data_IF_037747312305
#
_entry.id   IF_037747312305
#
_cell.length_a   1.000
_cell.length_b   1.000
_cell.length_c   1.000
_cell.angle_alpha   90.00
_cell.angle_beta   90.00
_cell.angle_gamma   90.00
#
_symmetry.space_group_name_H-M   'P 1'
#
loop_
_entity.id
_entity.type
_entity.pdbx_description
1 polymer ?
#
# COMPACT_ATOMS: atom_id res chain seq x y z
N UNK A 1 14.20 -5.60 5.56
CA UNK A 1 15.10 -5.71 4.77
C UNK A 1 15.22 -5.29 3.16
N UNK A 2 15.33 -4.44 2.91
CA UNK A 2 15.58 -3.76 1.30
C UNK A 2 16.48 -3.88 0.86
N UNK A 3 16.90 -4.27 -0.11
CA UNK A 3 18.01 -4.37 -1.31
C UNK A 3 17.96 -2.66 -2.18
N UNK A 4 19.10 -2.27 -2.56
CA UNK A 4 18.96 -0.44 -3.14
C UNK A 4 19.11 -1.47 -4.91
N UNK A 5 18.43 -1.13 -5.26
CA UNK A 5 19.71 -0.75 -7.02
C UNK A 5 19.84 0.40 -7.66
N UNK A 6 20.26 0.70 -7.85
CA UNK A 6 21.02 2.49 -8.17
C UNK A 6 21.80 2.57 -9.56
N UNK A 7 20.72 3.50 -10.24
CA UNK A 7 21.95 3.61 -11.76
C UNK A 7 22.32 5.01 -11.31
N UNK A 8 24.25 4.82 -11.42
CA UNK A 8 25.29 6.21 -11.07
C UNK A 8 25.25 6.51 -12.32
N UNK A 9 25.49 8.46 -12.62
CA UNK A 9 25.75 8.99 -13.51
C UNK A 9 27.56 9.52 -13.08
N UNK A 10 28.49 8.01 -14.07
CA UNK A 10 30.02 7.82 -13.84
C UNK A 10 30.62 8.84 -14.16
N UNK A 11 29.92 9.77 -15.27
CA UNK A 11 31.10 10.81 -16.05
C UNK A 11 31.17 12.04 -15.04
N UNK A 12 30.23 12.31 -13.59
CA UNK A 12 29.82 13.69 -12.44
C UNK A 12 31.24 13.43 -11.75
N UNK A 13 32.24 12.29 -11.74
CA UNK A 13 33.48 12.18 -10.60
C UNK A 13 33.24 11.51 -9.73
N UNK A 14 32.28 10.74 -9.56
CA UNK A 14 32.04 9.71 -8.39
C UNK A 14 31.46 10.06 -7.03
N UNK A 15 31.03 11.20 -7.41
CA UNK A 15 30.54 12.18 -6.13
C UNK A 15 29.05 11.69 -5.52
N UNK A 16 28.58 10.52 -6.04
CA UNK A 16 27.56 9.59 -5.32
C UNK A 16 26.20 9.89 -5.64
N UNK A 17 26.16 10.80 -7.14
CA UNK A 17 24.98 11.21 -7.65
C UNK A 17 24.40 9.87 -8.26
N UNK A 18 23.24 9.48 -8.06
CA UNK A 18 22.61 8.83 -8.79
C UNK A 18 21.42 9.84 -10.19
N UNK A 19 20.83 8.73 -11.45
CA UNK A 19 20.00 9.35 -12.16
C UNK A 19 18.53 8.60 -11.96
N UNK A 20 18.61 7.19 -11.01
CA UNK A 20 17.08 6.31 -10.68
C UNK A 20 18.00 5.61 -9.19
N UNK A 21 17.03 5.59 -8.45
CA UNK A 21 16.95 4.59 -7.37
C UNK A 21 15.80 3.76 -6.98
N UNK A 22 16.07 2.83 -6.37
CA UNK A 22 14.76 1.92 -5.94
C UNK A 22 15.11 0.96 -4.45
N UNK A 23 14.40 1.09 -4.10
CA UNK A 23 14.32 -0.05 -2.64
C UNK A 23 13.82 -1.02 -3.21
N UNK A 24 14.03 -1.99 -3.41
CA UNK A 24 13.04 -3.16 -3.24
C UNK A 24 13.35 -4.31 -2.08
N UNK A 25 12.06 -4.94 -2.19
CA UNK A 25 12.02 -6.12 -0.87
C UNK A 25 12.91 -7.17 -0.93
N UNK A 26 14.01 -7.71 0.18
CA UNK A 26 14.64 -8.97 0.11
C UNK A 26 13.92 -9.94 0.07
N UNK A 27 13.86 -11.19 -0.83
CA UNK A 27 12.98 -12.68 -0.97
C UNK A 27 14.19 -13.39 -0.05
N UNK A 28 13.36 -13.58 1.18
CA UNK A 28 14.01 -13.99 2.56
C UNK A 28 13.95 -15.74 1.88
N UNK A 29 13.14 -16.16 0.97
CA UNK A 29 12.86 -17.76 0.79
C UNK A 29 13.39 -18.36 -0.09
N UNK A 30 13.90 -17.13 -1.40
CA UNK A 30 14.76 -17.82 -2.39
C UNK A 30 15.75 -16.98 -2.79
N UNK A 31 16.83 -17.12 -3.09
CA UNK A 31 17.99 -16.21 -3.82
C UNK A 31 17.63 -15.78 -5.30
N UNK A 32 17.27 -17.05 -5.71
CA UNK A 32 17.10 -17.08 -7.03
C UNK A 32 15.64 -16.32 -7.90
N UNK A 33 15.09 -16.52 -7.08
CA UNK A 33 13.83 -15.39 -7.09
C UNK A 33 13.78 -13.98 -6.42
N UNK A 34 14.76 -14.10 -5.54
CA UNK A 34 15.53 -12.60 -5.43
C UNK A 34 16.09 -11.88 -6.62
N UNK A 35 17.23 -12.52 -7.18
CA UNK A 35 18.19 -12.18 -8.03
C UNK A 35 17.25 -12.17 -9.49
N UNK A 36 16.66 -12.64 -9.54
CA UNK A 36 15.66 -12.56 -10.75
C UNK A 36 14.68 -10.84 -10.57
N UNK A 37 13.73 -10.83 -9.36
CA UNK A 37 13.11 -9.35 -8.95
C UNK A 37 14.51 -8.54 -9.52
N UNK A 38 15.90 -8.67 -8.87
CA UNK A 38 16.73 -7.77 -9.04
C UNK A 38 17.05 -7.52 -10.66
N UNK A 39 16.68 -8.56 -11.29
CA UNK A 39 17.58 -8.18 -13.08
C UNK A 39 16.30 -7.68 -13.78
N UNK A 40 15.06 -7.61 -13.03
CA UNK A 40 13.78 -7.24 -13.97
C UNK A 40 13.62 -5.20 -13.27
N UNK A 41 13.69 -4.93 -11.92
CA UNK A 41 14.17 -3.92 -10.99
C UNK A 41 15.18 -3.43 -12.05
N UNK A 42 16.43 -3.84 -12.34
CA UNK A 42 17.86 -2.63 -12.75
C UNK A 42 17.32 -2.66 -14.49
N UNK A 43 16.30 -3.81 -14.80
CA UNK A 43 15.92 -3.13 -16.42
C UNK A 43 15.41 -2.43 -16.64
N UNK A 44 14.33 -2.31 -15.78
CA UNK A 44 13.52 -1.37 -16.33
C UNK A 44 14.10 0.29 -15.70
N UNK A 45 14.99 0.27 -14.50
CA UNK A 45 15.90 1.68 -14.31
C UNK A 45 16.63 2.39 -15.71
N UNK A 46 17.00 1.48 -16.33
CA UNK A 46 18.14 1.82 -17.29
C UNK A 46 17.19 2.63 -18.09
N UNK A 47 15.82 1.74 -18.70
CA UNK A 47 15.07 2.90 -19.39
C UNK A 47 14.34 4.17 -18.37
N UNK A 48 14.54 4.07 -17.36
CA UNK A 48 13.82 5.35 -16.82
C UNK A 48 14.81 6.45 -16.30
N UNK A 49 16.31 5.99 -17.05
CA UNK A 49 17.51 6.65 -16.26
C UNK A 49 17.68 7.69 -17.79
N UNK A 50 17.51 6.67 -19.09
CA UNK A 50 16.82 6.98 -19.95
C UNK A 50 16.36 8.12 -20.36
N UNK A 51 14.97 8.05 -20.32
CA UNK A 51 13.57 9.14 -20.33
C UNK A 51 13.96 10.00 -19.73
N UNK A 52 14.36 10.21 -18.43
CA UNK A 52 14.58 11.26 -17.69
C UNK A 52 15.74 12.23 -18.52
N UNK A 53 16.89 11.81 -18.78
CA UNK A 53 17.63 12.32 -19.38
C UNK A 53 17.53 12.79 -20.71
N UNK A 54 16.58 12.34 -21.50
CA UNK A 54 16.32 12.72 -22.70
C UNK A 54 15.19 13.89 -22.84
N UNK A 55 14.44 13.87 -21.20
CA UNK A 55 13.27 14.70 -20.90
C UNK A 55 14.09 16.05 -20.41
N UNK A 56 15.66 15.98 -20.34
CA UNK A 56 16.33 17.22 -19.62
C UNK A 56 16.23 17.53 -18.27
N UNK A 57 15.70 16.26 -17.38
CA UNK A 57 15.73 16.39 -15.50
C UNK A 57 17.28 16.47 -15.07
N UNK A 58 17.81 16.76 -14.52
CA UNK A 58 18.88 17.03 -13.83
C UNK A 58 19.26 15.80 -13.15
N UNK A 59 20.30 14.77 -12.67
CA UNK A 59 20.38 13.79 -11.76
C UNK A 59 20.28 14.54 -10.62
N UNK A 60 19.41 13.20 -9.78
CA UNK A 60 18.97 13.47 -8.37
C UNK A 60 20.56 13.72 -7.57
N UNK A 61 20.47 14.63 -6.51
CA UNK A 61 21.92 14.90 -5.75
C UNK A 61 21.00 13.46 -4.53
N UNK A 62 21.97 13.24 -3.94
CA UNK A 62 21.98 12.31 -2.53
C UNK A 62 23.07 12.06 -2.24
N UNK A 63 23.61 11.99 -0.55
CA UNK A 63 24.70 11.61 -0.01
C UNK A 63 24.53 9.97 -0.59
N UNK A 64 25.69 9.82 -1.12
CA UNK A 64 25.71 7.90 -0.98
C UNK A 64 25.37 7.73 0.33
N UNK A 65 24.30 6.53 0.57
CA UNK A 65 23.67 6.19 2.19
C UNK A 65 25.08 5.66 2.13
N UNK A 66 25.68 6.17 3.43
CA UNK A 66 26.36 5.43 4.11
C UNK A 66 26.41 3.66 4.92
N UNK A 67 24.60 3.50 4.74
CA UNK A 67 24.60 2.19 5.08
C UNK A 67 24.14 1.13 3.73
N UNK A 68 24.51 1.69 2.22
CA UNK A 68 24.68 1.49 1.18
C UNK A 68 26.38 1.02 1.18
N UNK A 69 26.60 0.30 1.39
CA UNK A 69 27.78 -0.10 1.18
C UNK A 69 28.11 -0.27 -0.26
N UNK A 70 28.13 -0.23 -1.01
CA UNK A 70 29.34 -0.31 -2.16
C UNK A 70 30.28 -0.81 -1.90
N UNK A 71 30.28 -2.03 -1.08
CA UNK A 71 31.57 -2.38 -1.20
C UNK A 71 32.45 -2.51 -2.63
N UNK A 72 33.35 -1.67 -3.16
CA UNK A 72 34.26 -1.84 -4.01
C UNK A 72 34.90 -2.41 -3.71
N UNK A 73 34.74 -3.48 -2.58
CA UNK A 73 35.82 -5.19 -2.39
C UNK A 73 35.08 -5.76 -3.39
N UNK A 74 35.97 -6.91 -3.51
CA UNK A 74 36.45 -7.70 -4.56
C UNK A 74 34.90 -8.78 -4.71
N UNK A 75 34.39 -9.08 -5.54
CA UNK A 75 32.88 -9.67 -5.81
C UNK A 75 33.24 -10.98 -4.48
N UNK A 76 32.43 -11.38 -3.94
CA UNK A 76 32.69 -12.04 -2.80
C UNK A 76 32.78 -13.22 -2.82
N UNK A 77 33.86 -13.88 -2.44
CA UNK A 77 33.79 -15.58 -2.77
C UNK A 77 32.90 -16.29 -2.65
N UNK A 78 32.25 -17.03 -3.73
CA UNK A 78 31.31 -17.87 -3.74
C UNK A 78 31.87 -18.82 -2.56
N UNK A 79 30.87 -19.05 -1.96
CA UNK A 79 30.60 -19.98 -0.63
C UNK A 79 31.17 -21.69 -1.00
N UNK A 80 31.94 -21.68 -0.06
CA UNK A 80 32.36 -23.38 0.05
C UNK A 80 31.45 -23.88 -0.32
N UNK A 81 31.41 -25.35 -0.27
CA UNK A 81 30.47 -26.56 0.06
C UNK A 81 30.23 -26.96 1.81
N UNK A 82 31.12 -26.04 2.91
CA UNK A 82 30.71 -26.72 3.73
C UNK A 82 29.82 -25.36 4.54
N UNK A 83 30.05 -24.34 4.00
CA UNK A 83 29.42 -22.66 4.18
C UNK A 83 28.18 -23.09 3.56
N UNK A 84 28.27 -23.97 2.49
CA UNK A 84 26.96 -23.76 1.66
C UNK A 84 25.75 -24.64 2.38
N UNK A 85 26.13 -25.61 2.64
CA UNK A 85 25.77 -26.61 3.67
C UNK A 85 25.15 -25.92 4.86
N UNK A 86 26.23 -25.23 5.43
CA UNK A 86 25.93 -24.54 6.94
C UNK A 86 24.38 -23.37 6.66
N UNK A 87 24.75 -22.42 5.28
CA UNK A 87 23.58 -22.00 4.83
C UNK A 87 22.17 -22.53 4.22
N UNK A 88 22.51 -23.75 3.53
CA UNK A 88 21.23 -24.73 3.82
C UNK A 88 20.31 -25.07 4.82
N UNK A 89 21.03 -25.53 5.60
CA UNK A 89 20.78 -25.71 7.02
C UNK A 89 19.65 -24.26 8.23
N UNK A 90 20.66 -23.62 8.25
CA UNK A 90 19.84 -22.42 8.25
C UNK A 90 18.53 -21.96 7.48
N UNK A 91 18.40 -22.13 6.08
CA UNK A 91 17.53 -22.02 5.67
C UNK A 91 16.42 -23.26 5.97
N UNK A 92 16.64 -24.64 6.09
CA UNK A 92 15.79 -25.22 6.16
C UNK A 92 15.38 -25.12 7.54
N UNK A 93 16.23 -24.81 8.27
CA UNK A 93 15.83 -24.73 9.98
C UNK A 93 14.63 -23.20 10.20
N UNK A 94 14.80 -22.36 9.35
CA UNK A 94 13.84 -21.30 9.35
C UNK A 94 12.69 -21.69 8.58
N UNK A 95 12.78 -22.19 7.81
CA UNK A 95 11.46 -23.10 6.40
C UNK A 95 10.84 -24.09 7.88
N UNK A 96 11.12 -24.84 8.29
CA UNK A 96 10.58 -25.87 9.32
C UNK A 96 9.99 -25.00 10.49
N UNK A 97 10.60 -23.88 11.42
CA UNK A 97 10.02 -22.69 12.66
C UNK A 97 9.02 -22.12 11.67
N UNK A 98 9.15 -21.85 10.61
CA UNK A 98 7.86 -21.27 10.06
C UNK A 98 6.55 -22.06 9.53
N UNK A 99 6.82 -23.14 9.25
CA UNK A 99 5.60 -24.25 8.74
C UNK A 99 5.37 -24.37 10.08
N UNK A 100 5.89 -24.47 11.27
CA UNK A 100 5.27 -24.93 12.22
C UNK A 100 4.58 -23.85 13.00
N UNK A 101 5.14 -22.88 12.77
CA UNK A 101 4.68 -21.35 13.23
C UNK A 101 3.23 -21.18 12.75
N UNK A 102 3.15 -21.48 11.40
CA UNK A 102 1.56 -21.49 10.54
C UNK A 102 0.93 -22.51 10.61
N UNK A 103 1.33 -23.75 11.39
CA UNK A 103 0.36 -24.74 12.10
C UNK A 103 -0.52 -24.48 12.71
N UNK A 104 0.16 -23.69 14.06
CA UNK A 104 -0.27 -23.62 15.35
C UNK A 104 -0.69 -22.01 15.39
N UNK A 105 -0.52 -21.17 14.71
CA UNK A 105 -0.80 -19.45 14.43
C UNK A 105 -1.11 -19.05 13.01
N UNK A 106 -2.41 -18.54 12.80
CA UNK A 106 -2.67 -18.13 11.97
C UNK A 106 -2.97 -16.08 12.13
N UNK A 107 -1.99 -15.14 11.60
CA UNK A 107 -1.79 -14.18 11.43
C UNK A 107 -3.70 -13.41 10.72
N UNK A 108 -4.06 -13.23 11.74
CA UNK A 108 -5.54 -12.53 11.16
C UNK A 108 -6.07 -10.72 11.64
N UNK A 109 -6.17 -10.30 9.90
CA UNK A 109 -6.44 -8.95 10.04
C UNK A 109 -7.67 -8.49 10.63
N UNK A 110 -7.65 -7.61 11.86
CA UNK A 110 -8.62 -7.12 12.43
C UNK A 110 -8.91 -5.56 11.95
N UNK A 111 -10.08 -4.87 12.17
CA UNK A 111 -9.91 -3.60 12.39
C UNK A 111 -10.21 -3.25 14.07
N UNK A 112 -9.90 -1.87 13.99
CA UNK A 112 -10.24 -1.11 15.07
C UNK A 112 -10.54 0.21 15.25
N UNK A 113 -11.07 0.86 15.63
CA UNK A 113 -11.54 2.39 15.63
C UNK A 113 -11.96 2.95 17.03
N UNK A 114 -11.44 4.84 16.49
CA UNK A 114 -11.30 5.55 17.98
C UNK A 114 -12.40 6.79 16.99
N UNK A 115 -13.47 7.32 18.10
CA UNK A 115 -13.95 8.97 17.97
C UNK A 115 -13.04 9.80 18.60
N UNK A 116 -13.19 10.84 17.94
CA UNK A 116 -12.18 12.24 18.00
C UNK A 116 -13.21 13.30 17.68
N UNK A 117 -12.61 14.68 17.49
CA UNK A 117 -13.27 16.07 16.94
C UNK A 117 -12.53 16.47 15.95
N UNK A 118 -11.41 16.01 15.30
CA UNK A 118 -11.48 16.22 14.06
C UNK A 118 -12.07 15.31 12.93
N UNK A 119 -12.14 16.47 11.99
CA UNK A 119 -13.26 16.05 10.70
C UNK A 119 -12.57 15.04 9.40
N UNK A 120 -11.34 15.77 9.01
CA UNK A 120 -11.43 15.22 7.39
C UNK A 120 -9.68 14.25 8.03
N UNK A 121 -9.58 14.13 9.14
CA UNK A 121 -7.97 13.85 9.12
C UNK A 121 -7.87 12.45 10.26
N UNK A 122 -7.35 11.38 10.22
CA UNK A 122 -6.66 10.76 11.22
C UNK A 122 -6.90 11.12 12.22
N UNK A 123 -7.00 10.63 13.50
CA UNK A 123 -6.56 11.03 14.46
C UNK A 123 -5.34 10.70 15.09
N UNK A 124 -4.42 12.40 15.79
CA UNK A 124 -3.30 12.06 16.10
C UNK A 124 -2.59 11.11 16.84
N UNK A 125 -3.75 10.71 17.59
CA UNK A 125 -3.53 9.82 18.76
C UNK A 125 -4.24 8.32 18.63
N UNK A 126 -3.59 7.21 18.53
CA UNK A 126 -4.17 6.05 18.78
C UNK A 126 -4.58 5.31 20.04
N UNK A 127 -5.01 5.93 21.11
CA UNK A 127 -4.87 5.69 22.84
C UNK A 127 -5.91 4.81 23.16
N UNK A 128 -6.91 4.90 22.35
CA UNK A 128 -8.42 4.66 22.73
C UNK A 128 -9.04 3.55 21.66
N UNK A 129 -8.12 2.90 20.71
CA UNK A 129 -8.63 1.94 19.67
C UNK A 129 -9.93 1.03 20.25
N UNK A 130 -10.64 0.87 20.16
CA UNK A 130 -12.02 -0.21 20.24
C UNK A 130 -11.82 -1.60 19.12
N UNK A 131 -11.61 -2.22 19.32
CA UNK A 131 -11.42 -3.59 18.85
C UNK A 131 -12.33 -4.27 18.04
N UNK A 132 -11.96 -4.53 16.88
CA UNK A 132 -13.41 -5.19 15.62
C UNK A 132 -12.75 -6.59 15.15
N UNK A 133 -12.85 -7.63 16.16
CA UNK A 133 -12.38 -8.50 15.63
C UNK A 133 -13.67 -9.63 15.31
N UNK A 134 -13.24 -10.08 13.58
CA UNK A 134 -13.90 -10.92 13.41
C UNK A 134 -14.49 -12.24 13.52
N UNK A 135 -14.88 -13.42 13.53
CA UNK A 135 -15.08 -14.68 13.51
C UNK A 135 -13.45 -15.43 13.03
N UNK A 136 -13.17 -16.61 13.59
CA UNK A 136 -11.97 -17.18 12.63
C UNK A 136 -12.12 -17.86 11.52
N UNK A 137 -12.77 -18.04 11.12
CA UNK A 137 -12.97 -18.20 9.83
C UNK A 137 -12.64 -17.15 8.50
N UNK A 138 -12.51 -15.85 8.82
CA UNK A 138 -12.49 -14.92 7.73
C UNK A 138 -11.63 -13.84 8.66
N UNK A 139 -11.38 -12.85 7.89
CA UNK A 139 -10.55 -11.30 8.33
C UNK A 139 -11.06 -10.12 7.70
N UNK A 140 -11.07 -8.67 8.25
CA UNK A 140 -11.43 -8.09 7.83
C UNK A 140 -10.65 -6.82 7.62
N UNK A 141 -10.20 -5.99 6.50
CA UNK A 141 -9.07 -5.08 6.27
C UNK A 141 -9.74 -3.80 5.15
N UNK A 142 -8.70 -2.86 5.40
CA UNK A 142 -8.60 -1.99 4.71
C UNK A 142 -9.95 -1.16 4.80
N UNK A 143 -10.25 -0.36 5.86
CA UNK A 143 -11.67 0.20 6.57
C UNK A 143 -11.21 1.49 5.88
N UNK A 144 -12.69 1.47 4.69
CA UNK A 144 -13.13 3.07 4.79
C UNK A 144 -14.00 3.66 4.86
N UNK A 145 -14.40 4.67 6.17
CA UNK A 145 -15.39 5.30 7.33
C UNK A 145 -15.98 6.12 6.06
N UNK A 146 -17.38 6.34 6.26
CA UNK A 146 -18.30 7.00 5.51
C UNK A 146 -19.36 7.57 6.73
N UNK A 147 -19.62 9.02 6.83
CA UNK A 147 -20.60 9.33 7.84
C UNK A 147 -21.86 9.45 7.05
N UNK A 148 -23.06 8.99 7.58
CA UNK A 148 -24.24 9.04 7.18
C UNK A 148 -26.08 9.26 8.20
N UNK A 149 -26.03 10.77 8.12
CA UNK A 149 -27.20 10.59 9.12
C UNK A 149 -26.59 10.29 10.23
N UNK A 150 -26.68 9.81 11.52
CA UNK A 150 -26.24 9.22 12.45
C UNK A 150 -25.56 8.43 12.84
N UNK A 151 -25.03 7.65 11.51
CA UNK A 151 -24.34 6.29 11.89
C UNK A 151 -22.94 6.98 10.61
N UNK A 152 -22.00 5.74 11.47
CA UNK A 152 -21.03 5.80 10.56
C UNK A 152 -21.05 4.58 10.18
N UNK A 153 -20.48 4.22 8.41
CA UNK A 153 -19.95 3.01 7.73
C UNK A 153 -18.94 2.88 7.72
N UNK A 154 -18.41 1.66 7.95
CA UNK A 154 -17.14 1.10 7.34
C UNK A 154 -16.95 0.57 6.37
N UNK A 155 -16.61 0.60 5.23
CA UNK A 155 -16.43 -0.57 3.90
C UNK A 155 -15.30 -1.17 4.34
N UNK A 156 -15.05 -2.56 3.98
CA UNK A 156 -13.93 -3.23 4.43
C UNK A 156 -13.83 -4.31 3.15
N UNK A 157 -12.37 -5.21 3.36
CA UNK A 157 -12.59 -5.85 2.82
C UNK A 157 -12.86 -7.11 3.59
N UNK A 158 -13.74 -7.66 3.24
CA UNK A 158 -14.09 -9.82 4.28
C UNK A 158 -13.40 -10.20 3.13
N UNK A 159 -12.64 -11.19 4.17
CA UNK A 159 -11.97 -12.51 3.52
C UNK A 159 -12.56 -14.08 4.31
N UNK A 160 -13.38 -14.52 3.58
CA UNK A 160 -14.08 -16.03 4.10
C UNK A 160 -12.63 -16.85 3.86
N UNK A 161 -12.20 -17.62 4.62
CA UNK A 161 -10.84 -18.58 4.44
C UNK A 161 -11.10 -19.29 3.42
N UNK A 162 -12.12 -20.40 3.34
CA UNK A 162 -12.70 -21.05 2.64
C UNK A 162 -12.78 -20.84 1.17
N UNK A 163 -13.40 -19.22 1.37
CA UNK A 163 -14.00 -19.13 -0.30
C UNK A 163 -11.99 -18.50 -0.98
N UNK A 164 -11.14 -18.15 -0.26
CA UNK A 164 -9.52 -17.96 -0.56
C UNK A 164 -9.89 -16.48 -1.35
N UNK A 165 -11.32 -15.33 -1.38
CA UNK A 165 -11.58 -14.77 -1.95
C UNK A 165 -12.32 -13.52 -1.68
N UNK A 166 -11.58 -12.13 -1.24
CA UNK A 166 -12.44 -10.70 -0.17
C UNK A 166 -13.19 -10.54 -1.54
N UNK A 167 -13.98 -9.87 -0.66
CA UNK A 167 -14.87 -9.25 -1.31
C UNK A 167 -15.65 -7.93 -0.33
N UNK A 168 -16.01 -7.07 -0.74
CA UNK A 168 -16.44 -5.60 0.03
C UNK A 168 -17.88 -5.43 0.93
N UNK A 169 -17.07 -5.74 2.34
CA UNK A 169 -19.13 -5.58 3.16
C UNK A 169 -18.53 -4.48 4.04
N UNK A 170 -19.67 -3.86 4.19
CA UNK A 170 -20.11 -2.79 5.47
C UNK A 170 -20.16 -2.71 6.97
N UNK A 171 -20.09 -2.49 7.94
CA UNK A 171 -19.63 -2.57 9.40
C UNK A 171 -20.65 -0.81 9.36
N UNK A 172 -21.60 -0.67 10.24
CA UNK A 172 -22.04 0.43 10.70
C UNK A 172 -22.06 0.24 12.40
N UNK A 173 -21.90 1.49 12.54
CA UNK A 173 -21.95 2.02 13.72
C UNK A 173 -22.95 3.12 13.97
N UNK A 174 -23.89 3.21 15.16
CA UNK A 174 -24.55 4.22 15.66
C UNK A 174 -24.00 5.02 16.40
N UNK A 175 -24.41 6.16 16.45
CA UNK A 175 -24.10 6.99 18.02
C UNK A 175 -23.71 6.43 19.49
N UNK A 176 -24.13 5.56 19.94
CA UNK A 176 -23.79 4.89 20.80
C UNK A 176 -22.51 4.24 20.98
N UNK A 177 -21.98 3.58 19.88
CA UNK A 177 -20.95 2.55 19.57
C UNK A 177 -21.20 1.21 19.72
N UNK A 178 -22.63 0.99 19.22
CA UNK A 178 -22.95 -0.66 18.85
C UNK A 178 -23.11 -0.27 17.26
N UNK A 179 -22.32 -1.58 17.12
CA UNK A 179 -21.67 -2.03 15.96
C UNK A 179 -22.94 -2.92 14.92
N UNK A 180 -23.16 -2.98 13.89
CA UNK A 180 -23.73 -4.05 13.59
C UNK A 180 -23.29 -4.36 11.75
N UNK A 181 -23.69 -5.98 10.98
CA UNK A 181 -22.95 -5.89 10.34
C UNK A 181 -22.13 -6.95 10.70
N UNK A 182 -21.02 -7.51 9.58
CA UNK A 182 -21.20 -6.96 8.40
C UNK A 182 -22.30 -7.47 7.68
N UNK A 183 -22.48 -6.61 6.20
CA UNK A 183 -23.10 -6.53 5.33
C UNK A 183 -22.21 -6.91 3.96
N UNK A 184 -21.98 -7.26 3.19
CA UNK A 184 -21.79 -7.93 1.84
C UNK A 184 -22.65 -6.44 0.93
N UNK A 185 -21.71 -5.80 -0.20
CA UNK A 185 -22.17 -5.05 -1.00
C UNK A 185 -21.51 -4.81 -1.99
N UNK A 186 -20.35 -5.59 -2.35
CA UNK A 186 -19.57 -5.94 -3.77
C UNK A 186 -19.54 -7.42 -3.40
N UNK A 187 -19.71 -8.23 -4.27
CA UNK A 187 -18.85 -9.19 -4.54
C UNK A 187 -18.73 -10.14 -6.31
N UNK A 188 -17.74 -10.16 -6.91
CA UNK A 188 -17.49 -10.60 -7.74
C UNK A 188 -16.93 -12.01 -7.78
N UNK A 189 -16.61 -12.24 -9.48
CA UNK A 189 -15.53 -13.60 -9.03
C UNK A 189 -14.42 -13.42 -9.26
N UNK A 190 -13.54 -12.39 -9.15
CA UNK A 190 -12.71 -11.67 -8.60
C UNK A 190 -12.34 -11.30 -7.30
N UNK A 191 -11.26 -11.29 -6.94
CA UNK A 191 -10.77 -10.80 -5.08
C UNK A 191 -10.84 -9.08 -5.59
N UNK A 192 -11.55 -8.60 -4.24
CA UNK A 192 -11.94 -6.95 -3.91
C UNK A 192 -11.57 -6.80 -2.50
N UNK A 193 -10.68 -5.88 -2.54
CA UNK A 193 -10.48 -5.23 -1.68
C UNK A 193 -10.17 -4.11 -1.13
N UNK A 194 -9.69 -2.65 -0.85
CA UNK A 194 -9.40 -1.67 -0.64
C UNK A 194 -10.88 -0.73 -1.09
N UNK A 195 -11.61 -0.80 -0.63
CA UNK A 195 -12.84 0.14 -1.14
C UNK A 195 -13.03 1.78 -0.81
N UNK A 196 -11.90 2.34 -1.65
CA UNK A 196 -11.74 3.51 -1.71
C UNK A 196 -12.97 4.41 -2.16
N UNK A 197 -13.63 5.57 -1.44
CA UNK A 197 -15.22 5.95 -1.71
C UNK A 197 -14.83 7.31 -1.56
N UNK A 198 -16.01 7.94 -2.25
CA UNK A 198 -15.62 9.72 -2.68
C UNK A 198 -17.06 10.29 -3.25
N UNK A 199 -17.39 11.18 -3.33
CA UNK A 199 -18.76 12.34 -3.72
C UNK A 199 -18.33 13.41 -5.07
N UNK A 200 -18.58 12.96 -5.87
CA UNK A 200 -18.71 13.46 -7.03
C UNK A 200 -19.99 13.91 -7.55
N UNK A 201 -20.32 15.26 -8.30
CA UNK A 201 -21.56 15.88 -9.08
C UNK A 201 -22.93 15.15 -8.34
N UNK A 202 -22.86 15.20 -6.73
CA UNK A 202 -24.02 14.48 -6.05
C UNK A 202 -23.99 12.96 -6.22
N UNK A 203 -23.16 12.10 -6.85
CA UNK A 203 -22.91 10.63 -6.45
C UNK A 203 -22.21 10.45 -5.10
N UNK A 204 -22.55 9.44 -4.93
CA UNK A 204 -21.30 8.65 -4.17
C UNK A 204 -20.29 7.48 -4.89
N UNK A 205 -19.60 7.03 -5.45
CA UNK A 205 -18.55 6.25 -5.67
C UNK A 205 -17.53 5.90 -5.00
N UNK A 206 -17.30 4.57 -5.26
CA UNK A 206 -16.12 3.71 -4.50
C UNK A 206 -15.35 2.76 -5.72
N UNK A 207 -14.24 3.07 -5.49
CA UNK A 207 -12.77 2.32 -6.52
C UNK A 207 -12.04 1.32 -5.71
N UNK A 208 -13.14 0.08 -5.66
CA UNK A 208 -12.19 -1.04 -5.15
C UNK A 208 -10.98 -1.48 -5.37
N UNK A 209 -10.28 -2.63 -5.15
CA UNK A 209 -8.80 -2.99 -5.68
C UNK A 209 -9.25 -4.26 -6.50
N UNK A 210 -8.91 -3.98 -7.99
CA UNK A 210 -9.67 -5.23 -9.09
C UNK A 210 -8.45 -5.56 -9.84
N UNK A 211 -7.19 -5.72 -9.25
CA UNK A 211 -6.22 -6.15 -9.66
C UNK A 211 -6.34 -7.60 -10.34
N UNK A 212 -7.00 -8.50 -9.51
CA UNK A 212 -7.65 -9.52 -10.26
C UNK A 212 -8.25 -9.76 -11.22
N UNK A 213 -8.39 -8.80 -11.48
CA UNK A 213 -9.89 -8.56 -13.20
C UNK A 213 -8.44 -7.68 -14.26
N UNK A 214 -7.52 -7.34 -13.66
CA UNK A 214 -6.58 -6.18 -14.42
C UNK A 214 -6.85 -5.05 -14.64
N UNK A 215 -7.95 -4.57 -13.99
CA UNK A 215 -8.60 -3.55 -14.70
C UNK A 215 -8.42 -2.10 -13.32
N UNK A 216 -8.65 -0.76 -13.05
CA UNK A 216 -9.37 0.15 -12.05
C UNK A 216 -10.40 0.16 -12.43
N UNK A 217 -12.05 -0.68 -11.98
CA UNK A 217 -13.19 0.04 -11.86
C UNK A 217 -13.81 1.25 -11.18
N UNK A 218 -14.48 1.46 -11.31
CA UNK A 218 -15.59 2.29 -10.76
C UNK A 218 -17.26 2.12 -10.60
N UNK A 219 -17.15 1.89 -9.40
CA UNK A 219 -18.65 1.54 -9.10
C UNK A 219 -19.61 2.69 -8.55
N UNK A 220 -21.05 2.95 -8.69
CA UNK A 220 -21.93 3.95 -8.05
C UNK A 220 -22.37 3.83 -7.06
N UNK A 221 -22.78 3.95 -6.10
CA UNK A 221 -23.40 3.95 -5.02
C UNK A 221 -25.06 4.01 -5.82
N UNK A 222 -25.84 3.19 -5.82
CA UNK A 222 -27.38 3.43 -6.23
C UNK A 222 -28.55 3.01 -5.13
N UNK A 223 -27.92 2.83 -4.43
CA UNK A 223 -28.67 2.43 -3.03
C UNK A 223 -27.92 2.26 -1.69
N UNK A 224 -27.81 3.86 -0.44
CA UNK A 224 -26.78 3.81 0.32
C UNK A 224 -27.05 3.08 1.53
N UNK A 225 -26.39 1.67 2.08
CA UNK A 225 -24.96 2.01 1.81
C UNK A 225 -24.51 0.80 0.81
N UNK A 226 -25.85 -0.27 0.74
CA UNK A 226 -25.74 -1.52 0.33
C UNK A 226 -25.87 -1.83 -0.94
N UNK A 227 -26.12 -0.98 -1.96
CA UNK A 227 -26.05 -1.60 -3.23
C UNK A 227 -25.12 -0.87 -4.43
N UNK A 228 -24.19 -1.42 -5.02
CA UNK A 228 -22.83 -0.65 -5.63
C UNK A 228 -23.23 -1.16 -7.05
N UNK A 229 -23.37 -0.15 -8.49
CA UNK A 229 -23.35 -0.88 -9.16
C UNK A 229 -21.88 -0.39 -10.80
N UNK A 230 -21.32 -1.30 -11.33
CA UNK A 230 -20.28 -0.76 -12.08
C UNK A 230 -21.12 0.23 -12.53
N UNK A 231 -20.05 1.73 -12.69
CA UNK A 231 -20.50 2.97 -13.81
C UNK A 231 -19.49 2.64 -14.68
N UNK A 232 -18.09 2.80 -14.42
CA UNK A 232 -17.31 2.17 -15.72
C UNK A 232 -15.64 1.43 -15.43
N UNK A 233 -15.02 0.93 -16.54
CA UNK A 233 -13.56 0.90 -16.10
C UNK A 233 -12.83 2.05 -16.01
N UNK A 234 -12.26 2.55 -14.90
CA UNK A 234 -10.87 4.23 -15.45
C UNK A 234 -9.64 3.71 -15.90
N UNK A 235 -9.16 2.21 -15.88
CA UNK A 235 -8.10 1.73 -16.30
C UNK A 235 -8.65 0.03 -16.53
N UNK A 236 -7.20 -0.40 -17.95
CA UNK A 236 -7.93 -1.52 -18.71
C UNK A 236 -6.45 -2.20 -18.88
N UNK A 237 -6.14 -3.39 -18.50
CA UNK A 237 -4.85 -3.97 -18.64
C UNK A 237 -4.05 -3.78 -17.87
N UNK A 238 -4.23 -3.74 -16.80
CA UNK A 238 -3.18 -3.35 -15.65
C UNK A 238 -3.48 -3.74 -14.13
N UNK A 239 -2.05 -4.03 -13.61
CA UNK A 239 -1.85 -4.54 -12.53
C UNK A 239 -1.90 -3.34 -11.51
N UNK A 240 -3.06 -3.15 -10.91
CA UNK A 240 -3.03 -1.97 -10.28
C UNK A 240 -3.46 -1.93 -8.94
N UNK A 241 -3.25 -1.12 -8.14
CA UNK A 241 -3.33 -2.06 -6.82
C UNK A 241 -3.42 -0.47 -5.73
N UNK A 242 -4.69 -0.60 -4.56
CA UNK A 242 -4.89 0.22 -3.71
C UNK A 242 -5.76 1.90 -4.33
N UNK A 243 -6.03 1.76 -5.27
CA UNK A 243 -6.09 2.94 -6.25
C UNK A 243 -6.78 4.08 -5.31
N UNK A 244 -5.94 5.27 -5.34
CA UNK A 244 -6.58 6.40 -4.30
C UNK A 244 -6.51 7.60 -4.59
N UNK A 245 -7.78 8.47 -4.79
CA UNK A 245 -8.05 9.58 -5.46
C UNK A 245 -8.14 10.93 -4.70
N UNK A 246 -7.73 12.18 -5.21
CA UNK A 246 -7.47 13.23 -4.62
C UNK A 246 -8.02 14.31 -5.46
N UNK A 247 -8.55 15.50 -5.31
CA UNK A 247 -8.79 16.74 -6.26
C UNK A 247 -7.40 17.90 -5.49
N UNK A 248 -6.50 18.38 -6.54
CA UNK A 248 -5.90 19.30 -6.12
C UNK A 248 -5.85 20.17 -7.17
N UNK A 249 -5.80 21.74 -7.33
CA UNK A 249 -5.39 22.56 -8.23
C UNK A 249 -6.32 22.17 -9.76
N UNK A 250 -7.58 22.06 -9.12
CA UNK A 250 -8.89 22.24 -10.33
C UNK A 250 -8.51 20.90 -11.17
N UNK A 251 -7.36 19.76 -10.70
CA UNK A 251 -7.40 18.14 -11.60
C UNK A 251 -7.76 17.32 -10.26
N UNK A 252 -7.88 15.96 -10.95
CA UNK A 252 -8.21 14.85 -10.17
C UNK A 252 -6.73 13.80 -10.42
N UNK A 253 -6.34 13.30 -9.21
CA UNK A 253 -4.67 12.50 -8.96
C UNK A 253 -5.54 11.39 -8.34
N UNK A 254 -4.90 10.32 -9.35
CA UNK A 254 -4.96 8.74 -8.50
C UNK A 254 -3.70 8.59 -8.47
N UNK A 255 -3.50 8.10 -7.08
CA UNK A 255 -2.10 7.22 -6.77
C UNK A 255 -2.74 6.18 -6.33
N UNK A 256 -1.79 5.32 -7.06
CA UNK A 256 -2.30 3.83 -7.70
C UNK A 256 -0.67 3.01 -7.40
N UNK A 257 -0.70 1.98 -6.72
CA UNK A 257 0.89 0.64 -6.99
C UNK A 257 0.42 0.08 -8.62
N UNK A 258 1.34 0.29 -9.16
CA UNK A 258 1.92 -0.56 -10.47
C UNK A 258 2.71 -1.40 -10.29
N UNK A 259 2.73 -2.66 -10.39
CA UNK A 259 4.13 -3.40 -10.18
C UNK A 259 4.21 -3.29 -12.12
N UNK A 260 5.91 -3.38 -11.85
CA UNK A 260 6.97 -3.76 -12.87
C UNK A 260 6.78 -4.87 -13.20
N UNK A 261 6.29 -4.97 -14.63
CA UNK A 261 6.38 -6.72 -15.73
C UNK A 261 8.18 -7.16 -14.57
N UNK A 262 7.20 -8.49 -14.29
CA UNK A 262 8.12 -9.28 -13.64
C UNK A 262 9.13 -9.01 -12.22
N UNK A 263 8.30 -8.22 -11.99
CA UNK A 263 8.38 -8.05 -10.25
C UNK A 263 7.10 -8.94 -9.67
N UNK A 264 8.30 -9.51 -7.79
CA UNK A 264 7.77 -9.97 -7.36
C UNK A 264 6.49 -9.82 -6.24
N UNK A 265 6.43 -8.51 -6.51
CA UNK A 265 5.65 -7.88 -5.18
C UNK A 265 4.79 -6.56 -6.22
N UNK A 266 3.73 -6.51 -5.52
CA UNK A 266 2.47 -5.62 -6.32
C UNK A 266 2.71 -4.36 -4.73
N UNK A 267 3.94 -3.71 -4.65
CA UNK A 267 4.00 -2.52 -3.40
C UNK A 267 5.25 -2.25 -3.20
N UNK A 268 6.01 -1.85 -5.03
CA UNK A 268 7.34 -1.15 -4.80
C UNK A 268 7.23 0.00 -5.87
N UNK A 269 6.04 0.28 -6.40
CA UNK A 269 6.41 1.65 -7.52
C UNK A 269 4.60 2.57 -7.17
N UNK A 270 4.87 3.75 -6.97
CA UNK A 270 3.72 4.56 -7.00
C UNK A 270 3.83 5.30 -8.17
N UNK A 271 2.88 5.35 -9.09
CA UNK A 271 2.35 5.95 -10.11
C UNK A 271 1.49 6.36 -9.90
N UNK A 272 1.59 7.78 -10.26
CA UNK A 272 0.16 9.01 -10.26
C UNK A 272 -0.16 9.41 -12.12
N UNK A 273 -1.38 9.40 -11.73
CA UNK A 273 -2.58 9.34 -13.05
C UNK A 273 -3.07 10.93 -12.60
N UNK A 274 -3.82 11.97 -14.09
CA UNK A 274 -3.91 13.24 -13.82
C UNK A 274 -5.46 13.19 -14.74
N UNK A 275 -6.56 13.40 -14.33
CA UNK A 275 -7.54 14.01 -15.05
C UNK A 275 -8.32 15.33 -14.74
N UNK A 276 -9.01 15.77 -15.58
CA UNK A 276 -10.32 17.16 -15.32
C UNK A 276 -11.35 16.19 -14.64
N UNK A 277 -11.86 15.27 -14.57
CA UNK A 277 -12.75 14.64 -13.55
C UNK A 277 -12.41 13.28 -12.88
N UNK A 278 -12.69 12.98 -11.93
CA UNK A 278 -12.80 11.51 -11.53
C UNK A 278 -13.01 10.28 -12.10
N UNK A 279 -13.70 11.04 -13.31
CA UNK A 279 -14.66 9.60 -14.10
C UNK A 279 -13.37 9.46 -15.10
N UNK A 280 -12.55 10.24 -15.39
CA UNK A 280 -11.68 9.84 -16.55
C UNK A 280 -11.94 11.16 -17.82
N UNK A 281 -11.19 10.98 -18.76
CA UNK A 281 -9.90 9.73 -19.09
C UNK A 281 -8.83 10.62 -18.12
N UNK A 282 -7.94 9.43 -17.13
CA UNK A 282 -6.91 9.55 -16.83
C UNK A 282 -5.60 9.10 -17.64
N UNK A 283 -4.55 10.40 -17.49
CA UNK A 283 -3.49 10.46 -18.03
C UNK A 283 -2.23 9.99 -17.52
N UNK A 284 -1.40 9.87 -17.67
CA UNK A 284 -0.10 9.34 -17.04
C UNK A 284 0.89 10.74 -16.72
N UNK A 285 1.12 10.73 -15.29
CA UNK A 285 2.23 11.57 -15.15
C UNK A 285 3.64 11.83 -15.57
N UNK A 286 3.83 12.42 -15.92
CA UNK A 286 5.11 12.36 -17.27
C UNK A 286 6.60 11.68 -16.47
N UNK A 287 6.89 11.68 -14.61
CA UNK A 287 7.62 11.20 -13.91
C UNK A 287 7.46 9.60 -13.46
N UNK A 288 6.56 9.06 -14.37
CA UNK A 288 5.94 7.79 -13.75
C UNK A 288 7.39 6.73 -14.05
N UNK A 289 7.19 5.90 -13.03
CA UNK A 289 6.65 5.71 -11.39
C UNK A 289 7.13 7.20 -10.39
N UNK A 290 6.54 7.64 -10.06
CA UNK A 290 6.99 8.75 -9.19
C UNK A 290 7.94 8.62 -7.84
N UNK A 291 7.42 7.11 -6.96
CA UNK A 291 8.65 6.80 -6.27
C UNK A 291 8.77 4.97 -6.42
N UNK A 292 9.71 4.52 -6.51
CA UNK A 292 9.99 3.07 -6.57
C UNK A 292 10.76 3.15 -5.03
N UNK A 293 10.12 2.44 -4.01
CA UNK A 293 10.38 2.28 -2.59
C UNK A 293 9.37 1.57 -1.95
N UNK A 294 9.44 0.31 -1.92
CA UNK A 294 8.96 -0.55 -1.20
C UNK A 294 8.59 -0.35 0.57
N UNK A 295 9.11 1.10 1.18
CA UNK A 295 9.24 1.85 2.38
C UNK A 295 7.96 2.29 2.32
N UNK A 296 7.70 3.09 1.17
CA UNK A 296 7.13 4.32 1.32
C UNK A 296 5.65 3.92 0.10
N UNK A 297 5.80 3.24 -0.99
CA UNK A 297 5.50 3.67 -2.45
C UNK A 297 3.78 3.53 -2.11
N UNK A 298 3.37 2.08 -1.75
CA UNK A 298 2.04 1.31 -1.56
C UNK A 298 1.20 2.28 -0.91
N UNK A 299 -0.37 2.88 -1.15
CA UNK A 299 -1.09 3.66 -0.50
C UNK A 299 -1.41 2.81 0.74
N UNK A 300 -2.04 3.26 1.62
CA UNK A 300 -2.26 3.36 2.85
C UNK A 300 -3.52 3.98 3.68
N UNK A 301 -4.70 4.35 2.32
CA UNK A 301 -5.73 4.92 3.19
C UNK A 301 -5.51 6.30 1.76
N UNK A 302 -6.95 7.06 2.83
CA UNK A 302 -6.80 8.36 2.24
C UNK A 302 -6.11 9.41 2.44
N UNK A 303 -5.83 10.31 1.34
CA UNK A 303 -4.98 11.45 1.82
C UNK A 303 -5.71 12.17 2.37
N UNK A 304 -5.10 13.08 3.63
CA UNK A 304 -5.75 14.01 4.36
C UNK A 304 -5.41 15.12 4.14
N UNK A 305 -5.83 16.01 4.79
CA UNK A 305 -5.44 17.77 4.77
C UNK A 305 -5.13 17.63 6.81
N UNK A 306 -4.12 18.99 7.18
CA UNK A 306 -3.47 19.56 8.03
C UNK A 306 -2.62 20.24 7.96
N UNK A 307 -3.46 21.49 8.79
CA UNK A 307 -2.80 22.50 8.90
C UNK A 307 -2.38 23.07 7.05
N UNK A 308 -3.13 22.71 6.56
CA UNK A 308 -3.39 23.75 4.85
C UNK A 308 -2.41 22.25 3.68
N UNK A 309 -1.69 21.62 4.65
CA UNK A 309 -0.72 20.74 3.61
C UNK A 309 -1.51 19.36 3.33
N UNK A 310 -0.79 18.70 2.55
CA UNK A 310 -1.34 17.73 1.83
C UNK A 310 -0.74 16.01 2.72
N UNK A 311 -0.97 15.31 3.37
CA UNK A 311 -0.43 13.87 3.66
C UNK A 311 -0.86 12.82 2.87
N UNK A 312 -0.09 11.77 2.72
CA UNK A 312 -0.14 10.43 2.32
C UNK A 312 0.03 9.44 3.15
N UNK A 313 -1.21 8.10 3.57
CA UNK A 313 -0.59 7.32 3.84
C UNK A 313 -0.25 6.32 3.20
N UNK A 314 1.00 5.93 3.45
CA UNK A 314 1.70 4.48 2.59
C UNK A 314 2.26 3.38 3.62
N UNK A 315 2.25 2.44 2.82
CA UNK A 315 2.63 1.11 3.81
C UNK A 315 4.06 0.49 3.01
N UNK A 316 4.82 0.43 4.51
CA UNK A 316 6.17 0.20 4.46
C UNK A 316 5.71 -1.39 4.69
N UNK A 317 6.12 -1.66 3.33
CA UNK A 317 6.07 -3.41 3.55
C UNK A 317 7.84 -3.88 3.09
N UNK A 318 8.73 -3.37 4.04
CA UNK A 318 10.12 -3.60 3.84
C UNK A 318 10.29 -5.26 4.37
N UNK A 319 9.69 -4.83 5.74
CA UNK A 319 10.39 -6.18 6.55
C UNK A 319 9.25 -7.11 6.82
N UNK A 320 7.68 -6.94 6.37
CA UNK A 320 6.57 -7.61 5.99
C UNK A 320 5.62 -6.90 5.38
N UNK A 321 4.93 -7.54 4.46
CA UNK A 321 3.70 -6.66 3.83
C UNK A 321 2.93 -6.18 5.18
N UNK A 322 2.72 -4.83 4.69
CA UNK A 322 2.13 -4.06 5.62
C UNK A 322 2.64 -4.10 7.35
N UNK A 323 3.84 -3.45 7.02
CA UNK A 323 4.41 -3.31 8.56
C UNK A 323 3.80 -2.61 9.46
N UNK A 324 4.27 -1.13 8.75
CA UNK A 324 3.59 0.16 9.90
C UNK A 324 3.49 0.90 8.20
N UNK A 325 2.62 1.55 9.15
CA UNK A 325 1.95 2.91 7.94
C UNK A 325 3.12 4.26 8.05
N UNK A 326 3.68 5.04 6.92
CA UNK A 326 4.40 5.66 6.82
C UNK A 326 3.60 6.93 5.91
N UNK A 327 3.57 8.02 7.25
CA UNK A 327 2.80 9.63 6.49
C UNK A 327 3.71 9.84 6.40
N UNK A 328 3.47 10.57 5.07
CA UNK A 328 4.22 11.67 4.02
C UNK A 328 3.80 12.61 4.00
N UNK A 329 4.27 13.86 4.35
CA UNK A 329 4.06 15.31 3.78
C UNK A 329 4.03 15.21 1.89
N UNK A 330 3.28 15.64 1.31
CA UNK A 330 3.57 16.07 -0.13
C UNK A 330 3.81 17.93 0.45
N UNK A 331 4.98 17.64 -0.36
CA UNK A 331 5.96 18.97 -1.04
C UNK A 331 5.27 20.00 -2.13
N UNK A 332 5.53 18.71 -3.03
CA UNK A 332 4.64 19.21 -4.46
C UNK A 332 4.26 18.02 -5.63
N UNK A 333 2.99 18.65 -6.15
CA UNK A 333 2.63 17.73 -7.31
C UNK A 333 1.49 18.27 -8.20
N UNK A 334 2.63 18.07 -9.67
CA UNK A 334 1.63 18.39 -10.91
C UNK A 334 1.86 17.59 -12.43
N UNK A 335 1.65 17.68 -13.22
CA UNK A 335 2.08 16.91 -13.67
C UNK A 335 3.05 16.65 -14.34
N UNK A 336 4.17 17.39 -13.90
CA UNK A 336 5.63 17.03 -14.10
C UNK A 336 6.50 17.11 -13.02
N UNK A 337 5.75 17.55 -11.69
CA UNK A 337 6.45 16.91 -9.93
C UNK A 337 5.96 16.72 -9.08
N UNK A 338 6.12 15.52 -8.71
CA UNK A 338 5.55 15.16 -7.45
C UNK A 338 6.87 14.92 -6.36
N UNK A 339 6.63 15.24 -5.53
CA UNK A 339 7.88 14.97 -4.19
C UNK A 339 6.68 14.75 -2.73
N UNK A 340 7.42 14.55 -1.75
CA UNK A 340 6.80 14.02 -0.54
C UNK A 340 8.02 13.62 0.71
N UNK A 341 7.82 13.95 1.75
CA UNK A 341 8.75 13.70 2.50
C UNK A 341 8.03 12.93 4.03
N UNK A 342 8.99 11.35 4.32
CA UNK A 342 8.33 11.38 5.54
C UNK A 342 8.21 11.86 6.84
N UNK A 343 7.32 11.93 7.53
CA UNK A 343 7.17 13.12 8.89
C UNK A 343 6.67 12.60 10.23
N UNK A 344 6.18 11.13 10.03
CA UNK A 344 5.51 10.56 10.45
C UNK A 344 5.51 8.44 10.67
N UNK A 345 5.26 7.77 11.49
CA UNK A 345 5.25 6.79 11.22
C UNK A 345 3.98 6.04 12.41
N UNK A 346 3.14 4.95 11.67
CA UNK A 346 2.37 4.59 12.69
C UNK A 346 2.58 2.98 12.71
N UNK A 347 3.35 2.77 13.75
CA UNK A 347 3.58 1.21 14.37
C UNK A 347 2.87 0.18 14.87
N UNK A 348 2.77 -0.90 14.72
CA UNK A 348 1.87 -1.88 15.19
C UNK A 348 1.57 -2.10 16.87
N UNK A 349 1.76 -1.01 17.66
CA UNK A 349 2.10 -0.69 18.92
C UNK A 349 1.37 -0.54 19.68
N UNK A 350 0.00 0.22 18.90
CA UNK A 350 -1.69 0.07 19.58
C UNK A 350 -2.81 -0.73 19.85
N UNK A 351 -2.04 -2.02 19.99
CA UNK A 351 -2.54 -2.92 20.69
C UNK A 351 -1.58 -4.43 20.81
N UNK A 352 -1.86 -4.97 21.67
CA UNK A 352 -1.23 -6.48 22.10
C UNK A 352 -1.49 -7.55 21.67
N UNK A 353 -0.68 -7.71 21.11
CA UNK A 353 -0.41 -8.92 19.84
C UNK A 353 -0.56 -8.43 18.45
N UNK A 354 -0.76 -7.25 18.56
CA UNK A 354 -0.72 -6.50 16.95
C UNK A 354 1.17 -6.55 16.02
N UNK A 355 0.74 -7.39 14.80
CA UNK A 355 2.34 -7.69 14.21
C UNK A 355 2.15 -6.56 12.72
N UNK A 356 1.45 -6.38 12.60
CA UNK A 356 1.22 -5.34 10.95
C UNK A 356 0.18 -4.19 11.49
N UNK A 357 0.31 -2.94 10.37
CA UNK A 357 -1.22 -2.16 10.49
C UNK A 357 -0.87 -1.66 8.88
N UNK A 358 -1.96 -1.43 7.40
CA UNK A 358 -1.42 -1.46 6.66
C UNK A 358 -2.66 -0.46 6.13
N UNK A 359 -3.70 -0.01 6.65
CA UNK A 359 -4.52 0.97 5.85
C UNK A 359 -5.01 1.77 7.52
N UNK A 360 -5.28 3.24 7.18
CA UNK A 360 -5.86 4.27 8.41
C UNK A 360 -6.51 5.16 7.41
N UNK A 361 -8.07 5.17 8.35
CA UNK A 361 -8.78 6.36 7.21
C UNK A 361 -8.98 7.02 8.83
N UNK A 362 -9.82 8.50 8.22
CA UNK A 362 -10.51 9.00 9.14
C UNK A 362 -11.62 9.90 8.48
N UNK A 363 -12.64 9.91 8.59
CA UNK A 363 -14.22 10.62 8.47
C UNK A 363 -14.92 11.18 9.56
N UNK A 364 -15.19 12.18 9.51
CA UNK A 364 -16.04 13.09 10.23
C UNK A 364 -16.17 12.30 12.10
N UNK A 365 -14.94 12.83 12.39
CA UNK A 365 -14.61 12.45 13.96
C UNK A 365 -14.37 10.71 14.19
N UNK A 366 -14.28 9.73 13.36
CA UNK A 366 -14.05 8.60 13.43
C UNK A 366 -12.24 8.29 12.45
N UNK A 367 -11.58 8.01 12.99
CA UNK A 367 -10.75 7.06 12.85
C UNK A 367 -10.77 5.74 12.75
N UNK A 368 -10.84 5.06 11.64
CA UNK A 368 -10.38 3.94 11.71
C UNK A 368 -8.94 2.93 10.55
N UNK A 369 -8.58 2.19 11.22
CA UNK A 369 -7.17 1.35 11.37
C UNK A 369 -7.27 0.08 11.59
N UNK A 370 -6.37 -0.59 10.40
CA UNK A 370 -6.33 -2.44 10.71
C UNK A 370 -4.60 -2.81 11.34
N UNK A 371 -5.20 -4.19 11.03
CA UNK A 371 -3.74 -5.06 11.86
C UNK A 371 -3.80 -6.17 12.00
N UNK A 372 -3.31 -7.35 11.93
CA UNK A 372 -2.43 -8.29 11.61
C UNK A 372 -2.64 -8.78 13.44
N UNK A 373 -3.36 -9.55 13.85
CA UNK A 373 -3.03 -9.99 15.26
C UNK A 373 -3.00 -11.63 14.84
N UNK A 374 -1.93 -12.14 16.09
CA UNK A 374 -1.49 -13.95 15.55
C UNK A 374 -2.22 -14.82 16.79
N UNK A 375 -3.24 -15.23 15.89
CA UNK A 375 -4.44 -16.23 16.52
C UNK A 375 -4.20 -17.96 16.51
N UNK A 376 -4.24 -18.38 17.98
CA UNK A 376 -4.14 -19.89 17.72
C UNK A 376 -4.64 -20.75 16.54
N UNK A 377 -4.63 -21.98 16.09
CA UNK A 377 -5.65 -22.77 15.37
C UNK A 377 -5.63 -23.66 16.35
N UNK A 378 -5.47 -23.72 17.46
CA UNK A 378 -5.64 -25.54 17.98
C UNK A 378 -6.74 -24.91 19.11
N UNK A 379 -7.44 -23.78 19.33
CA UNK A 379 -8.18 -23.21 20.32
C UNK A 379 -9.09 -22.10 19.80
#
# INVERSE_FOLDING_TARGET
>A
MTTVVALHDVAAGGDGRWLVKSFVKADKRSIWRHCNHLCWTSSTLAGRALGRLYNGAAPMEGRRDESASSDGGQPGRIPDNREMAHLLARFAGRAVAYGLGRMLYRDQWILAYTAHDEEDAPCSTLARLRHLIPPKDRFWADPFPIAGGNRHYIFMEELIYRKQKGHIAVLEINRRGVVEGPRTVLERDYHLSYPFTFSYGGALYMVPETSGNRTVELYRCVEFPHRWELDRVLMDGVHAVDATLAEHGGRWWMFVNIAVEGALYDYEELHLFHAESPLGPWRPHRRNPVKSDVRSARPAGRLFRRGGAWYRPSQNCAPRYGYNIVINKIETWDIDEYAEVEVDRISPDWGQGVVTTHTINGCAGLTVIDGQIRRSTLF
#
